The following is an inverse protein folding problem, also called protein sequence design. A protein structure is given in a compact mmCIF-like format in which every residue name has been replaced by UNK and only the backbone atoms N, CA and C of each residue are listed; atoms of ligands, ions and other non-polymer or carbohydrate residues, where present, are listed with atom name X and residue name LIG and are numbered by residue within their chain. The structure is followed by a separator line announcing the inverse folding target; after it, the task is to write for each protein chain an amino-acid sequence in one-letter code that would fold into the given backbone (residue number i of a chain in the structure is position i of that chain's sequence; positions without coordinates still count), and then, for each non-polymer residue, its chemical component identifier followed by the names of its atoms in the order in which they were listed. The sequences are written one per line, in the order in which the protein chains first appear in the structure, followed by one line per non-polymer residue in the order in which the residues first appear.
data_IF_345127850727
#
_entry.id   IF_345127850727
#
_cell.length_a   1.000
_cell.length_b   1.000
_cell.length_c   1.000
_cell.angle_alpha   90.00
_cell.angle_beta   90.00
_cell.angle_gamma   90.00
#
_symmetry.space_group_name_H-M   'P 1'
#
loop_
_entity.id
_entity.type
_entity.pdbx_description
1 polymer ?
#
# COMPACT_ATOMS: atom_id res chain seq x y z
N UNK A 1 13.47 18.03 -54.67
CA UNK A 1 15.00 17.71 -53.11
C UNK A 1 13.48 17.34 -52.06
N UNK A 2 13.06 16.32 -52.12
CA UNK A 2 11.98 15.56 -51.15
C UNK A 2 13.15 15.39 -49.61
N UNK A 3 12.47 17.01 -49.06
CA UNK A 3 13.08 16.45 -47.58
C UNK A 3 12.05 15.33 -46.92
N UNK A 4 12.31 14.15 -46.84
CA UNK A 4 12.14 12.72 -46.37
C UNK A 4 12.01 13.76 -44.58
N UNK A 5 11.33 14.27 -44.07
CA UNK A 5 11.40 13.86 -42.37
C UNK A 5 11.47 12.70 -41.42
N UNK A 6 12.54 12.68 -40.92
CA UNK A 6 12.54 11.22 -40.05
C UNK A 6 11.37 11.01 -38.99
N UNK A 7 10.50 9.78 -38.80
CA UNK A 7 10.01 9.78 -38.04
C UNK A 7 10.27 10.08 -36.39
N UNK A 8 10.01 11.20 -35.74
CA UNK A 8 10.13 11.23 -34.27
C UNK A 8 9.94 10.50 -33.42
N UNK A 9 10.78 9.52 -32.91
CA UNK A 9 10.53 8.53 -32.06
C UNK A 9 10.06 8.84 -30.99
N UNK A 10 8.97 8.99 -30.73
CA UNK A 10 8.22 9.63 -29.65
C UNK A 10 7.64 8.41 -29.19
N UNK A 11 7.35 7.90 -28.07
CA UNK A 11 6.29 6.89 -27.31
C UNK A 11 4.68 7.37 -28.17
N UNK A 12 4.14 5.98 -28.50
CA UNK A 12 2.86 6.22 -28.68
C UNK A 12 1.82 6.44 -27.26
N UNK A 13 0.79 7.04 -28.01
CA UNK A 13 -0.39 7.23 -26.77
C UNK A 13 -0.63 5.82 -25.52
N UNK A 14 -0.19 4.49 -26.70
CA UNK A 14 -0.60 3.34 -25.59
C UNK A 14 0.58 3.19 -25.15
N UNK A 15 1.75 3.45 -25.46
CA UNK A 15 2.94 3.23 -24.55
C UNK A 15 3.02 4.17 -23.64
N UNK A 16 2.30 5.26 -23.34
CA UNK A 16 2.69 6.49 -22.50
C UNK A 16 1.59 6.01 -21.74
N UNK A 17 0.62 5.79 -21.94
CA UNK A 17 -0.45 5.26 -21.01
C UNK A 17 -0.27 3.97 -20.48
N UNK A 18 0.29 3.01 -20.84
CA UNK A 18 0.44 1.60 -19.93
C UNK A 18 1.85 1.72 -19.15
N UNK A 19 3.33 2.90 -19.75
CA UNK A 19 3.99 3.08 -18.69
C UNK A 19 3.96 3.83 -17.40
N UNK A 20 2.68 5.15 -17.71
CA UNK A 20 2.02 5.73 -16.18
C UNK A 20 1.06 4.89 -15.62
N UNK A 21 0.48 3.96 -15.75
CA UNK A 21 -0.34 2.66 -15.23
C UNK A 21 0.51 2.19 -14.68
N UNK A 22 1.22 1.42 -15.00
CA UNK A 22 2.27 0.50 -14.53
C UNK A 22 3.15 1.15 -13.10
N UNK A 23 3.68 2.15 -13.82
CA UNK A 23 4.45 3.50 -12.64
C UNK A 23 3.35 3.14 -11.40
N UNK A 24 2.16 3.66 -11.42
CA UNK A 24 1.38 3.80 -10.28
C UNK A 24 1.65 2.70 -9.95
N UNK A 25 0.75 1.57 -10.07
CA UNK A 25 0.78 0.45 -9.58
C UNK A 25 2.31 0.23 -9.31
N UNK A 26 3.42 -0.30 -9.95
CA UNK A 26 4.26 -0.31 -9.14
C UNK A 26 4.79 0.80 -7.87
N UNK A 27 4.41 1.78 -7.91
CA UNK A 27 4.44 2.76 -6.51
C UNK A 27 3.81 2.44 -5.70
N UNK A 28 2.36 2.18 -5.81
CA UNK A 28 1.17 1.34 -4.64
C UNK A 28 2.07 -0.06 -4.13
N UNK A 29 2.49 -0.85 -5.14
CA UNK A 29 2.76 -1.78 -4.16
C UNK A 29 3.94 -1.85 -3.41
N UNK A 30 4.99 -1.07 -3.84
CA UNK A 30 6.52 -0.88 -2.88
C UNK A 30 5.65 0.19 -1.80
N UNK A 31 4.49 0.79 -2.04
CA UNK A 31 4.09 1.77 -0.39
C UNK A 31 3.23 0.45 0.43
N UNK A 32 2.61 -0.66 -0.30
CA UNK A 32 1.83 -1.80 0.21
C UNK A 32 3.16 -2.54 1.29
N UNK A 33 4.26 -2.73 0.64
CA UNK A 33 5.14 -3.61 0.87
C UNK A 33 6.14 -2.40 1.91
N UNK A 34 5.84 -1.24 2.25
CA UNK A 34 6.58 -0.41 2.91
C UNK A 34 6.11 -0.02 4.23
N UNK A 35 4.73 -0.61 4.06
CA UNK A 35 3.51 -0.60 5.23
C UNK A 35 3.74 -2.16 6.14
N UNK A 36 3.30 -2.82 5.28
CA UNK A 36 3.07 -4.30 5.80
C UNK A 36 4.58 -4.36 6.71
N UNK A 37 6.13 -3.90 6.15
CA UNK A 37 7.18 -3.90 6.97
C UNK A 37 7.26 -3.15 8.13
N UNK A 38 6.66 -1.85 7.61
CA UNK A 38 6.69 -0.80 9.28
C UNK A 38 5.86 -1.55 9.98
N UNK A 39 4.61 -2.09 9.96
CA UNK A 39 3.74 -2.78 10.82
C UNK A 39 4.13 -3.77 11.37
N UNK A 40 4.99 -4.82 10.61
CA UNK A 40 5.60 -5.87 11.05
C UNK A 40 7.16 -5.56 12.74
N UNK A 41 7.68 -4.86 12.25
CA UNK A 41 8.65 -3.79 13.01
C UNK A 41 7.68 -3.07 13.93
N UNK A 42 6.55 -2.86 13.88
CA UNK A 42 5.69 -2.07 15.43
C UNK A 42 5.05 -3.24 16.10
N UNK A 43 4.93 -4.50 15.38
CA UNK A 43 4.43 -5.64 15.89
C UNK A 43 5.90 -6.43 17.20
N UNK A 44 6.62 -5.94 16.36
CA UNK A 44 8.23 -6.51 17.03
C UNK A 44 8.50 -6.09 18.00
N UNK A 45 8.42 -4.89 18.08
CA UNK A 45 8.89 -3.87 19.26
C UNK A 45 7.66 -3.97 20.25
N UNK A 46 6.29 -3.78 20.45
CA UNK A 46 5.12 -4.26 21.08
C UNK A 46 5.19 -5.75 21.98
N UNK A 47 5.47 -6.16 21.07
CA UNK A 47 6.30 -8.09 21.34
C UNK A 47 7.51 -7.79 22.48
N UNK A 48 8.89 -7.33 22.47
CA UNK A 48 9.71 -6.80 22.80
C UNK A 48 9.08 -6.52 24.24
N UNK A 49 8.46 -5.46 24.05
CA UNK A 49 7.86 -4.59 25.23
C UNK A 49 6.79 -5.38 26.69
N UNK A 50 6.14 -6.10 25.82
CA UNK A 50 5.65 -6.90 26.51
C UNK A 50 6.79 -8.66 26.82
N UNK A 51 6.78 -9.46 25.90
CA UNK A 51 7.58 -10.44 26.35
C UNK A 51 8.84 -10.17 26.69
N UNK A 52 9.60 -9.29 26.84
CA UNK A 52 11.12 -9.50 27.71
C UNK A 52 11.16 -8.23 28.29
N UNK A 53 10.46 -6.71 28.06
CA UNK A 53 10.49 -6.14 29.48
C UNK A 53 10.02 -6.17 30.64
N UNK A 54 8.39 -6.41 29.93
CA UNK A 54 7.16 -6.42 31.35
C UNK A 54 7.66 -7.72 32.17
N UNK A 55 7.77 -8.58 31.27
CA UNK A 55 8.01 -9.58 32.07
C UNK A 55 9.59 -9.96 32.63
N UNK A 56 10.35 -9.40 32.58
CA UNK A 56 11.59 -9.17 33.36
C UNK A 56 10.80 -8.47 34.26
N UNK A 57 10.73 -7.38 34.54
CA UNK A 57 10.01 -6.48 35.54
C UNK A 57 9.09 -7.20 36.62
N UNK A 58 8.27 -8.23 35.79
CA UNK A 58 7.13 -9.08 36.61
C UNK A 58 7.97 -10.32 37.26
N UNK A 59 8.74 -11.00 36.77
CA UNK A 59 9.67 -11.58 37.28
C UNK A 59 10.52 -11.07 38.73
N UNK A 60 10.83 -9.98 38.86
CA UNK A 60 12.01 -8.65 39.50
C UNK A 60 10.68 -9.28 40.77
N UNK A 61 9.13 -8.89 40.61
CA UNK A 61 8.47 -8.53 41.56
C UNK A 61 7.97 -9.49 41.77
N UNK A 62 8.32 -10.80 41.54
CA UNK A 62 7.71 -12.07 41.76
C UNK A 62 8.24 -12.65 42.99
N UNK A 63 9.79 -12.13 42.85
CA UNK A 63 10.72 -12.71 43.78
C UNK A 63 10.54 -11.88 44.87
N UNK A 64 10.10 -10.35 44.68
CA UNK A 64 10.25 -9.20 46.12
C UNK A 64 9.17 -9.93 46.86
N UNK A 65 7.57 -9.92 46.35
CA UNK A 65 6.75 -10.27 46.70
C UNK A 65 6.71 -11.37 47.59
N UNK A 66 7.21 -13.10 47.01
CA UNK A 66 7.61 -13.89 47.45
C UNK A 66 8.51 -14.17 49.03
N UNK A 67 9.88 -13.04 48.70
CA UNK A 67 10.38 -12.72 49.61
C UNK A 67 9.59 -12.25 50.76
N UNK A 68 9.03 -10.95 50.47
CA UNK A 68 8.57 -10.75 51.50
C UNK A 68 7.51 -11.53 52.27
N UNK A 69 6.76 -12.44 51.71
CA UNK A 69 5.55 -13.12 51.98
C UNK A 69 6.61 -14.39 53.28
N UNK A 70 7.67 -15.01 52.83
CA UNK A 70 8.53 -15.34 53.71
C UNK A 70 8.97 -14.31 55.62
N UNK A 71 9.21 -13.46 54.86
CA UNK A 71 9.76 -12.80 55.89
C UNK A 71 8.26 -12.81 56.86
N UNK A 72 7.63 -11.83 56.16
CA UNK A 72 6.13 -11.91 56.91
C UNK A 72 5.96 -13.38 58.04
N UNK A 73 6.12 -14.13 57.68
CA UNK A 73 5.48 -15.82 57.97
C UNK A 73 6.79 -15.85 59.09
N UNK A 74 7.82 -15.76 59.53
CA UNK A 74 9.02 -15.78 60.36
C UNK A 74 8.64 -14.98 61.26
N UNK A 75 7.93 -13.63 61.14
CA UNK A 75 7.85 -12.79 61.87
C UNK A 75 6.42 -12.95 62.83
N UNK A 76 5.37 -13.82 62.34
CA UNK A 76 4.73 -14.76 62.69
C UNK A 76 4.52 -15.89 63.31
N UNK A 77 5.51 -16.49 62.75
CA UNK A 77 6.43 -17.62 64.38
C UNK A 77 6.58 -16.89 65.46
N UNK A 78 7.40 -16.14 65.65
CA UNK A 78 8.22 -15.45 66.39
C UNK A 78 6.84 -14.43 67.44
N UNK A 79 6.02 -13.81 66.55
CA UNK A 79 4.82 -12.49 67.59
C UNK A 79 3.37 -13.89 67.43
N UNK A 80 3.16 -14.75 66.98
CA UNK A 80 1.63 -15.12 67.45
C UNK A 80 2.08 -17.29 67.29
N UNK A 81 3.14 -17.26 66.59
CA UNK A 81 3.27 -18.92 66.50
C UNK A 81 3.19 -19.89 67.85
N UNK A 82 2.33 -21.00 67.22
CA UNK A 82 2.23 -22.28 68.03
C UNK A 82 2.69 -23.16 67.35
N UNK A 83 3.12 -24.95 68.30
CA UNK A 83 4.34 -25.73 67.33
C UNK A 83 3.50 -25.76 65.74
N UNK A 84 1.67 -26.13 65.81
CA UNK A 84 1.62 -26.56 64.63
C UNK A 84 1.27 -25.71 63.45
N UNK A 85 0.92 -23.83 63.70
CA UNK A 85 0.83 -23.19 62.76
C UNK A 85 2.58 -22.63 62.41
N UNK A 86 3.70 -22.61 63.62
CA UNK A 86 4.90 -22.93 62.69
C UNK A 86 5.17 -23.51 61.75
N UNK A 87 4.95 -25.34 62.14
CA UNK A 87 5.28 -26.21 61.19
C UNK A 87 4.60 -25.72 59.74
N UNK A 88 3.34 -25.08 59.87
CA UNK A 88 2.72 -24.77 58.37
C UNK A 88 3.99 -23.87 57.86
N UNK A 89 3.67 -22.65 58.26
CA UNK A 89 4.23 -21.49 57.54
C UNK A 89 6.19 -22.20 57.32
N UNK A 90 6.24 -22.85 58.24
CA UNK A 90 7.84 -23.18 57.94
C UNK A 90 7.70 -24.01 56.15
N UNK A 91 6.39 -25.03 56.14
CA UNK A 91 6.34 -25.79 54.52
C UNK A 91 5.94 -24.51 53.58
N UNK A 92 5.17 -23.75 54.14
CA UNK A 92 4.94 -22.41 53.12
C UNK A 92 6.30 -22.09 52.52
N UNK A 93 7.16 -21.77 53.65
CA UNK A 93 8.51 -20.81 53.47
C UNK A 93 9.20 -21.75 52.32
N UNK A 94 9.53 -22.91 52.85
CA UNK A 94 10.32 -24.22 51.88
C UNK A 94 9.71 -24.38 50.59
N UNK A 95 8.30 -24.36 50.55
CA UNK A 95 7.84 -23.87 49.04
C UNK A 95 8.13 -23.16 48.65
N UNK A 96 8.01 -21.62 48.97
CA UNK A 96 8.21 -20.45 48.45
C UNK A 96 9.89 -20.59 48.10
N UNK A 97 10.66 -21.09 48.74
CA UNK A 97 12.19 -20.89 48.62
C UNK A 97 12.64 -21.32 47.31
N UNK A 98 11.91 -22.95 47.18
CA UNK A 98 11.96 -24.17 45.81
C UNK A 98 12.06 -22.73 45.01
N UNK A 99 10.45 -22.57 44.73
CA UNK A 99 10.26 -21.34 43.73
C UNK A 99 11.39 -20.27 43.27
N UNK A 100 11.73 -20.02 44.52
CA UNK A 100 12.35 -18.63 44.40
C UNK A 100 14.01 -19.22 43.80
N UNK A 101 14.31 -20.21 44.33
CA UNK A 101 16.22 -21.12 43.63
C UNK A 101 15.44 -21.20 42.21
N UNK A 102 14.26 -21.05 41.50
CA UNK A 102 14.27 -21.30 40.22
C UNK A 102 14.18 -20.00 39.33
N UNK A 103 13.08 -18.86 40.27
CA UNK A 103 12.96 -18.18 39.41
C UNK A 103 14.09 -17.24 39.60
N UNK A 104 15.21 -17.32 40.09
CA UNK A 104 16.37 -16.41 40.81
C UNK A 104 17.82 -16.79 39.17
N UNK A 105 17.31 -17.83 39.22
CA UNK A 105 18.04 -19.01 38.13
C UNK A 105 17.40 -18.32 36.89
N UNK A 106 16.58 -18.36 36.44
CA UNK A 106 16.19 -18.63 35.52
C UNK A 106 15.41 -16.46 34.85
N UNK A 107 15.57 -15.72 35.92
CA UNK A 107 16.24 -14.28 36.13
C UNK A 107 17.36 -13.96 35.21
N UNK A 108 18.37 -14.20 35.32
CA UNK A 108 19.40 -14.34 34.89
C UNK A 108 19.80 -14.73 33.25
N UNK A 109 19.20 -15.43 33.11
CA UNK A 109 19.28 -16.44 31.81
C UNK A 109 17.94 -15.61 30.77
N UNK A 110 16.76 -15.11 30.87
CA UNK A 110 16.08 -14.91 30.31
C UNK A 110 15.74 -13.23 30.25
N UNK A 111 16.50 -12.77 30.59
CA UNK A 111 16.26 -11.40 31.12
C UNK A 111 17.47 -10.44 30.46
N UNK A 112 18.35 -11.24 29.77
CA UNK A 112 20.02 -10.29 29.98
C UNK A 112 20.14 -8.89 29.19
N UNK A 113 19.10 -8.99 27.89
CA UNK A 113 18.54 -7.94 27.09
C UNK A 113 17.78 -6.74 27.92
N UNK A 114 17.65 -6.81 29.19
CA UNK A 114 16.44 -5.92 29.61
C UNK A 114 17.32 -5.33 31.29
N UNK A 115 17.91 -6.53 31.69
CA UNK A 115 18.48 -6.62 32.80
C UNK A 115 19.86 -6.82 33.22
N UNK A 116 20.71 -6.35 33.58
CA UNK A 116 21.86 -6.33 34.40
C UNK A 116 22.62 -7.66 34.43
N UNK A 117 22.80 -8.25 34.02
CA UNK A 117 23.71 -9.66 33.96
C UNK A 117 24.54 -9.68 35.43
N UNK A 118 25.35 -8.54 35.83
CA UNK A 118 26.00 -8.79 37.32
C UNK A 118 25.20 -8.50 38.29
N UNK A 119 24.04 -7.91 38.28
CA UNK A 119 23.10 -7.51 39.15
C UNK A 119 22.38 -8.86 39.41
N UNK A 120 21.81 -9.62 38.42
CA UNK A 120 21.10 -11.16 38.33
C UNK A 120 21.86 -11.76 38.93
N UNK A 121 23.33 -12.43 38.80
CA UNK A 121 23.95 -13.17 39.71
C UNK A 121 24.67 -12.22 40.82
N UNK A 122 24.68 -11.33 41.11
CA UNK A 122 24.82 -10.40 42.47
C UNK A 122 23.82 -11.13 43.39
N UNK A 123 22.10 -10.98 42.46
CA UNK A 123 21.00 -11.38 43.32
C UNK A 123 20.98 -12.80 43.95
N UNK A 124 21.32 -13.34 42.95
CA UNK A 124 21.10 -14.95 43.33
C UNK A 124 22.31 -15.50 44.24
N UNK A 125 23.38 -14.81 44.28
CA UNK A 125 24.20 -15.12 45.67
C UNK A 125 24.02 -14.46 46.54
N UNK A 126 23.17 -13.45 47.31
CA UNK A 126 23.07 -12.45 48.12
C UNK A 126 21.46 -13.43 48.51
N UNK A 127 20.47 -13.56 47.36
CA UNK A 127 19.64 -14.53 47.71
C UNK A 127 20.02 -15.98 48.77
N UNK A 128 21.12 -16.67 47.90
CA UNK A 128 21.07 -18.16 48.56
C UNK A 128 21.58 -17.78 50.15
N UNK A 129 22.38 -16.53 50.36
CA UNK A 129 22.90 -16.11 51.72
C UNK A 129 21.76 -15.89 52.74
N UNK A 130 20.71 -15.18 52.12
CA UNK A 130 19.62 -14.56 52.68
C UNK A 130 19.07 -15.92 53.28
N UNK A 131 18.72 -16.60 52.13
CA UNK A 131 17.72 -17.87 52.25
C UNK A 131 18.33 -19.00 53.38
N UNK A 132 19.55 -19.18 53.40
CA UNK A 132 20.55 -20.03 54.38
C UNK A 132 20.32 -19.48 56.17
N UNK A 133 20.03 -18.50 55.84
CA UNK A 133 20.13 -17.52 57.06
C UNK A 133 19.03 -17.23 57.24
N UNK A 134 17.53 -16.96 56.91
CA UNK A 134 16.06 -17.48 57.14
C UNK A 134 15.36 -19.04 57.41
N UNK A 135 16.27 -20.17 56.80
CA UNK A 135 15.87 -21.40 57.16
C UNK A 135 16.92 -21.52 58.76
N UNK A 136 17.82 -20.88 58.91
CA UNK A 136 18.67 -21.15 60.08
C UNK A 136 17.91 -20.40 61.70
N UNK A 137 17.63 -19.19 61.36
CA UNK A 137 16.29 -18.43 62.10
C UNK A 137 15.27 -19.53 62.09
N UNK A 138 14.56 -20.02 61.61
CA UNK A 138 13.14 -20.69 61.29
C UNK A 138 13.46 -21.99 61.86
N UNK A 139 15.03 -22.92 61.93
CA UNK A 139 14.92 -23.88 62.91
C UNK A 139 14.89 -23.29 64.25
N UNK A 140 15.86 -22.12 64.82
CA UNK A 140 15.73 -21.71 66.19
C UNK A 140 14.74 -21.17 66.53
N UNK A 141 13.98 -20.87 65.78
CA UNK A 141 12.42 -20.37 66.11
C UNK A 141 12.29 -21.50 66.67
N UNK A 142 11.66 -23.00 65.60
CA UNK A 142 11.19 -24.14 66.58
C UNK A 142 11.97 -24.59 67.61
N UNK A 143 12.90 -24.17 68.58
CA UNK A 143 13.49 -24.95 69.47
C UNK A 143 13.34 -23.82 70.81
N UNK A 144 12.12 -22.92 70.77
CA UNK A 144 12.11 -21.56 71.20
C UNK A 144 13.15 -20.45 72.31
N UNK A 145 13.80 -20.86 71.35
CA UNK A 145 15.04 -19.73 71.26
C UNK A 145 15.26 -18.42 70.71
N UNK A 146 13.96 -17.74 70.80
CA UNK A 146 14.15 -16.28 70.95
C UNK A 146 15.06 -15.38 70.40
N UNK A 147 15.66 -15.67 71.54
CA UNK A 147 17.15 -14.51 71.66
C UNK A 147 18.06 -15.18 70.93
N UNK A 148 18.44 -16.35 70.36
CA UNK A 148 19.36 -16.87 69.51
C UNK A 148 18.72 -16.20 68.01
N UNK A 149 17.17 -16.62 67.83
CA UNK A 149 16.92 -16.40 66.72
C UNK A 149 16.77 -15.01 66.36
N UNK A 150 17.00 -14.21 66.98
CA UNK A 150 17.18 -12.81 66.95
C UNK A 150 18.41 -12.36 66.52
N UNK A 151 19.47 -13.00 67.16
CA UNK A 151 21.21 -12.37 66.92
C UNK A 151 20.82 -13.64 65.61
N UNK A 152 20.37 -14.35 64.90
CA UNK A 152 20.93 -15.01 63.64
C UNK A 152 20.12 -13.73 62.66
N UNK A 153 19.05 -13.67 63.04
CA UNK A 153 17.92 -12.40 61.74
C UNK A 153 19.16 -11.24 61.98
N UNK A 154 19.81 -10.61 62.84
CA UNK A 154 20.76 -9.70 62.72
C UNK A 154 22.07 -9.50 61.81
N UNK A 155 22.77 -10.97 62.19
CA UNK A 155 24.12 -11.51 61.72
C UNK A 155 23.60 -12.13 59.88
N UNK A 156 23.14 -12.76 60.09
CA UNK A 156 22.70 -13.81 58.67
C UNK A 156 21.54 -13.59 58.12
N UNK A 157 20.51 -12.98 58.71
CA UNK A 157 19.33 -12.36 57.80
C UNK A 157 19.38 -10.95 57.05
N UNK A 158 19.24 -10.24 58.25
CA UNK A 158 19.30 -8.76 58.02
C UNK A 158 20.20 -8.28 56.83
N UNK A 159 21.39 -8.30 56.49
CA UNK A 159 22.71 -7.61 55.87
C UNK A 159 21.94 -7.73 54.40
N UNK A 160 21.85 -9.61 54.23
CA UNK A 160 21.63 -9.58 52.80
C UNK A 160 20.30 -9.60 52.47
N UNK A 161 19.25 -9.35 53.53
CA UNK A 161 17.82 -8.55 52.91
C UNK A 161 18.20 -7.00 52.71
N UNK A 162 18.84 -6.79 53.40
CA UNK A 162 19.04 -5.38 52.44
C UNK A 162 19.91 -4.76 51.30
N UNK A 163 20.84 -6.06 50.90
CA UNK A 163 21.33 -6.03 49.53
C UNK A 163 20.41 -6.58 48.27
N UNK A 164 19.86 -7.64 49.32
CA UNK A 164 18.39 -8.53 48.09
C UNK A 164 17.77 -7.21 47.62
N UNK A 165 16.62 -6.61 48.59
CA UNK A 165 15.51 -5.83 48.48
C UNK A 165 16.26 -4.55 47.69
N UNK A 166 17.53 -3.97 47.97
CA UNK A 166 17.96 -2.69 46.75
C UNK A 166 18.32 -3.67 45.40
N UNK A 167 18.93 -4.46 45.36
CA UNK A 167 18.95 -5.18 43.85
C UNK A 167 17.84 -4.90 43.34
N UNK A 168 17.04 -5.53 43.65
CA UNK A 168 15.43 -6.22 43.67
C UNK A 168 14.94 -4.37 42.72
N UNK A 169 15.04 -3.82 43.77
CA UNK A 169 14.75 -2.27 43.36
C UNK A 169 15.70 -1.58 42.01
N UNK A 170 16.80 -1.91 42.42
CA UNK A 170 17.83 -1.58 41.10
C UNK A 170 17.21 -2.06 39.84
N UNK A 171 17.28 -3.28 39.99
CA UNK A 171 16.54 -3.78 38.78
C UNK A 171 15.10 -3.61 37.90
N UNK A 172 14.13 -3.71 39.02
CA UNK A 172 13.03 -2.84 38.85
C UNK A 172 13.19 -1.97 38.18
N UNK A 173 13.93 -0.79 38.31
CA UNK A 173 14.22 0.71 37.61
C UNK A 173 14.84 0.73 36.26
N UNK A 174 15.94 -0.57 36.21
CA UNK A 174 16.35 -0.80 34.93
C UNK A 174 15.56 -1.37 34.10
N UNK A 175 14.76 -1.90 34.40
CA UNK A 175 13.49 -2.99 33.61
C UNK A 175 12.72 -1.53 33.10
N UNK A 176 12.27 -0.93 34.25
CA UNK A 176 11.53 0.04 33.33
C UNK A 176 11.87 1.23 33.01
N UNK A 177 13.14 1.50 32.73
CA UNK A 177 13.86 2.77 32.09
C UNK A 177 14.61 1.80 30.86
N UNK A 178 14.32 0.69 30.10
CA UNK A 178 14.59 0.02 29.36
C UNK A 178 13.24 -0.26 28.37
N UNK A 179 12.08 -0.17 28.89
CA UNK A 179 10.58 -0.30 28.33
C UNK A 179 10.28 1.06 28.13
N UNK A 180 10.73 2.22 28.74
CA UNK A 180 10.62 3.41 28.55
C UNK A 180 11.47 3.86 27.26
N UNK A 181 12.85 3.83 27.06
CA UNK A 181 13.33 3.75 25.99
C UNK A 181 12.94 3.42 25.14
N UNK A 182 12.70 2.01 25.12
CA UNK A 182 11.96 1.45 23.92
C UNK A 182 10.42 1.73 22.96
N UNK A 183 9.72 2.19 24.25
CA UNK A 183 8.89 2.61 24.00
C UNK A 183 9.05 4.34 23.36
N UNK A 184 9.75 5.35 23.54
CA UNK A 184 10.07 6.50 23.06
C UNK A 184 10.34 6.58 21.62
N UNK A 185 11.32 5.12 21.67
CA UNK A 185 12.01 4.90 20.19
C UNK A 185 10.79 4.51 19.63
N UNK A 186 9.90 4.02 19.50
CA UNK A 186 9.11 3.18 18.86
C UNK A 186 7.68 4.61 18.57
N UNK A 187 7.89 5.32 19.48
CA UNK A 187 6.84 6.13 19.72
C UNK A 187 7.33 6.95 18.12
N UNK A 188 8.67 7.81 17.77
CA UNK A 188 9.33 8.33 17.56
C UNK A 188 9.76 7.79 15.98
N UNK A 189 9.73 6.42 15.90
CA UNK A 189 9.49 5.72 14.65
C UNK A 189 8.19 5.70 14.02
N UNK A 190 7.45 5.72 14.86
CA UNK A 190 6.02 5.34 14.24
C UNK A 190 5.64 7.00 13.86
N UNK A 191 6.11 7.80 14.58
CA UNK A 191 5.44 9.30 13.89
C UNK A 191 6.31 9.64 12.58
N UNK A 192 7.60 9.42 12.68
CA UNK A 192 8.31 9.28 11.34
C UNK A 192 7.99 8.54 10.04
N UNK A 193 7.35 7.57 10.57
CA UNK A 193 6.87 6.52 9.86
C UNK A 193 5.71 7.07 8.73
N UNK A 194 4.36 7.20 10.06
CA UNK A 194 3.19 7.49 9.27
C UNK A 194 3.28 9.43 8.48
N UNK A 195 4.45 9.94 8.73
CA UNK A 195 4.30 11.00 8.18
C UNK A 195 5.37 10.48 6.57
N UNK A 196 5.96 10.11 6.43
CA UNK A 196 6.60 9.46 5.20
C UNK A 196 5.31 8.63 4.44
N UNK A 197 4.74 7.88 4.98
CA UNK A 197 3.60 7.22 4.92
C UNK A 197 2.27 7.99 3.72
N UNK A 198 2.08 9.20 4.68
CA UNK A 198 0.79 10.06 4.39
C UNK A 198 1.14 10.74 2.96
N UNK A 199 2.96 11.33 3.27
CA UNK A 199 3.14 11.84 2.50
C UNK A 199 3.57 11.49 1.11
N UNK A 200 4.16 9.85 0.62
CA UNK A 200 4.22 9.10 -0.22
C UNK A 200 2.79 8.58 -0.76
N UNK A 201 1.61 8.76 -0.21
CA UNK A 201 0.09 8.87 -0.53
C UNK A 201 -0.51 9.92 -1.11
N UNK A 202 -0.09 11.17 -0.63
CA UNK A 202 -0.28 12.03 -1.00
C UNK A 202 0.48 12.39 -2.62
N UNK A 203 2.04 12.31 -2.25
CA UNK A 203 2.96 12.26 -4.06
C UNK A 203 1.83 11.05 -4.66
N UNK A 204 1.54 9.76 -4.63
CA UNK A 204 1.20 8.73 -5.43
C UNK A 204 -0.32 9.43 -6.48
N UNK A 205 -1.30 9.76 -4.84
CA UNK A 205 -2.49 10.56 -5.98
C UNK A 205 -2.53 11.78 -6.51
N UNK A 206 -1.63 12.64 -6.35
CA UNK A 206 -1.38 13.74 -6.95
C UNK A 206 -0.60 13.63 -8.58
N UNK A 207 0.56 12.37 -8.50
CA UNK A 207 0.43 11.76 -9.52
C UNK A 207 -0.08 11.18 -10.76
N UNK A 208 -0.89 10.71 -9.82
CA UNK A 208 -2.43 9.66 -10.55
C UNK A 208 -3.37 10.71 -11.46
N UNK A 209 -3.72 11.77 -10.38
CA UNK A 209 -4.37 13.08 -11.08
C UNK A 209 -4.02 13.15 -12.42
N UNK A 210 -2.47 13.80 -12.43
CA UNK A 210 -1.54 14.19 -13.19
C UNK A 210 -1.55 13.68 -14.50
N UNK A 211 -1.45 12.03 -13.70
CA UNK A 211 -0.95 11.25 -15.26
C UNK A 211 -2.54 11.39 -15.69
N UNK A 212 -3.82 11.06 -14.93
CA UNK A 212 -5.05 11.24 -15.73
C UNK A 212 -5.54 12.07 -16.60
N UNK A 213 -5.08 13.48 -16.01
CA UNK A 213 -5.45 14.52 -17.28
C UNK A 213 -4.50 14.42 -18.26
N UNK A 214 -3.12 13.93 -17.98
CA UNK A 214 -2.72 14.38 -19.32
C UNK A 214 -2.77 12.79 -20.12
N UNK A 215 -3.34 11.84 -20.12
CA UNK A 215 -4.33 11.35 -20.47
C UNK A 215 -5.07 11.18 -21.42
N UNK A 216 -6.42 11.78 -20.57
CA UNK A 216 -6.86 12.41 -20.91
C UNK A 216 -7.21 13.75 -22.51
N UNK A 217 -6.21 14.53 -21.90
CA UNK A 217 -5.88 15.83 -22.81
C UNK A 217 -5.22 14.73 -24.54
N UNK A 218 -4.37 14.13 -24.31
CA UNK A 218 -3.45 12.94 -25.11
C UNK A 218 -4.70 12.66 -25.88
N UNK A 219 -5.59 11.59 -25.18
CA UNK A 219 -6.53 11.17 -26.16
C UNK A 219 -7.40 11.80 -26.57
N UNK A 220 -7.77 12.99 -26.31
CA UNK A 220 -8.97 14.04 -26.94
C UNK A 220 -8.42 14.90 -27.95
N UNK A 221 -6.94 15.09 -27.87
CA UNK A 221 -5.72 15.71 -28.60
C UNK A 221 -5.44 14.77 -30.07
N UNK A 222 -5.39 13.53 -29.70
CA UNK A 222 -5.18 12.52 -30.73
C UNK A 222 -6.20 12.02 -31.68
N UNK A 223 -7.80 11.96 -31.21
CA UNK A 223 -9.38 11.62 -31.80
C UNK A 223 -9.84 13.56 -32.34
N UNK A 224 -9.20 14.93 -31.89
CA UNK A 224 -9.51 15.84 -32.85
C UNK A 224 -10.55 16.33 -31.94
N UNK A 225 -11.59 15.60 -31.12
CA UNK A 225 -12.97 15.81 -30.36
C UNK A 225 -13.13 15.07 -29.54
N UNK A 226 -14.80 14.86 -29.49
CA UNK A 226 -15.03 14.13 -28.42
C UNK A 226 -15.13 13.18 -28.77
N UNK A 227 -15.01 11.63 -28.65
CA UNK A 227 -14.68 10.42 -29.08
C UNK A 227 -16.35 10.18 -29.62
N UNK A 228 -17.94 10.06 -28.71
CA UNK A 228 -18.53 9.98 -29.71
C UNK A 228 -19.06 10.74 -30.48
N UNK A 229 -19.06 12.44 -30.39
CA UNK A 229 -19.18 13.00 -31.38
C UNK A 229 -18.25 12.31 -32.94
N UNK A 230 -16.99 12.37 -32.88
CA UNK A 230 -16.22 11.78 -33.95
C UNK A 230 -17.08 10.56 -34.79
N UNK A 231 -16.91 9.59 -33.86
CA UNK A 231 -17.63 8.18 -34.05
C UNK A 231 -19.10 8.25 -34.61
N UNK A 232 -20.56 9.63 -34.27
CA UNK A 232 -21.45 9.37 -34.60
C UNK A 232 -21.35 9.89 -36.22
N UNK A 233 -20.40 11.28 -36.58
CA UNK A 233 -19.88 11.76 -37.66
C UNK A 233 -19.84 10.77 -38.37
N UNK A 234 -19.10 9.81 -37.84
CA UNK A 234 -18.44 8.92 -38.94
C UNK A 234 -19.33 7.90 -39.81
N UNK A 235 -20.28 7.33 -38.48
CA UNK A 235 -21.68 6.75 -39.08
C UNK A 235 -22.61 7.29 -40.06
N UNK A 236 -22.89 8.51 -39.92
CA UNK A 236 -23.38 9.44 -40.84
C UNK A 236 -22.80 9.52 -42.01
N UNK A 237 -21.57 9.40 -42.26
CA UNK A 237 -20.84 9.15 -43.67
C UNK A 237 -21.10 8.25 -44.07
N UNK A 238 -21.00 6.94 -43.03
CA UNK A 238 -20.64 5.78 -43.46
C UNK A 238 -22.15 5.23 -44.44
N UNK A 239 -23.72 6.10 -43.35
CA UNK A 239 -24.66 5.77 -44.36
C UNK A 239 -24.91 6.67 -45.81
N UNK A 240 -24.48 7.39 -46.26
CA UNK A 240 -24.09 8.13 -47.20
C UNK A 240 -24.73 9.76 -46.95
N UNK A 241 -24.83 9.94 -45.16
CA UNK A 241 -25.07 11.20 -45.13
C UNK A 241 -23.69 12.68 -45.27
N UNK A 242 -23.25 12.83 -46.59
CA UNK A 242 -22.28 13.79 -46.27
C UNK A 242 -22.58 15.05 -46.47
N UNK A 243 -23.82 15.52 -45.34
CA UNK A 243 -23.87 16.75 -45.10
C UNK A 243 -23.42 17.29 -43.60
N UNK A 244 -23.23 16.43 -42.57
CA UNK A 244 -22.80 17.01 -41.80
C UNK A 244 -21.76 17.48 -41.56
N UNK A 245 -21.18 18.50 -40.41
CA UNK A 245 -19.89 19.31 -40.60
C UNK A 245 -19.70 18.67 -39.24
N UNK A 246 -18.03 18.36 -39.17
CA UNK A 246 -17.18 18.27 -38.12
C UNK A 246 -16.32 19.68 -37.67
N UNK A 247 -16.38 19.76 -36.28
CA UNK A 247 -15.52 20.47 -36.04
C UNK A 247 -14.37 20.55 -35.67
N UNK A 248 -13.61 20.97 -35.94
CA UNK A 248 -11.94 20.39 -35.82
C UNK A 248 -11.09 21.61 -35.72
N UNK A 249 -10.19 21.48 -34.98
CA UNK A 249 -9.61 22.92 -34.65
C UNK A 249 -8.99 23.63 -36.19
N UNK A 250 -8.65 24.59 -36.11
CA UNK A 250 -8.04 25.24 -37.79
C UNK A 250 -7.03 24.72 -38.04
N UNK A 251 -5.50 24.25 -36.98
CA UNK A 251 -4.65 23.84 -37.33
C UNK A 251 -4.28 22.38 -37.11
N UNK A 252 -5.31 21.72 -37.17
CA UNK A 252 -5.29 19.63 -36.50
C UNK A 252 -5.36 19.42 -38.40
N UNK A 253 -4.42 18.44 -38.23
CA UNK A 253 -3.98 17.92 -39.59
C UNK A 253 -3.69 16.49 -39.57
N UNK A 254 -3.93 16.35 -37.95
CA UNK A 254 -3.45 15.12 -37.98
C UNK A 254 -4.26 13.66 -36.66
N UNK A 255 -5.37 14.58 -36.39
CA UNK A 255 -6.24 13.57 -35.25
C UNK A 255 -7.14 13.06 -36.60
N UNK A 256 -8.21 12.07 -35.87
CA UNK A 256 -8.44 11.07 -36.92
C UNK A 256 -9.84 11.63 -37.06
N UNK A 257 -10.64 12.73 -36.38
CA UNK A 257 -11.57 14.52 -36.61
C UNK A 257 -11.07 14.55 -38.01
N UNK A 258 -9.79 15.45 -38.33
CA UNK A 258 -9.31 15.75 -39.46
C UNK A 258 -9.44 14.70 -40.51
N UNK A 259 -8.79 13.85 -40.47
CA UNK A 259 -9.10 12.69 -41.40
C UNK A 259 -10.11 12.06 -41.89
N UNK A 260 -11.03 12.36 -41.13
CA UNK A 260 -12.11 12.31 -41.27
C UNK A 260 -13.04 13.14 -42.08
N UNK A 261 -12.90 14.54 -41.69
CA UNK A 261 -13.07 15.63 -42.76
C UNK A 261 -12.28 15.12 -44.15
N UNK A 262 -11.31 14.78 -44.31
CA UNK A 262 -10.61 14.78 -45.52
C UNK A 262 -11.16 13.71 -45.95
N UNK A 263 -11.64 12.62 -46.09
CA UNK A 263 -12.18 11.50 -45.97
C UNK A 263 -13.77 12.14 -46.70
N UNK A 264 -14.34 13.08 -46.28
CA UNK A 264 -15.64 13.44 -46.36
C UNK A 264 -15.54 14.42 -47.52
N UNK A 265 -14.74 15.30 -47.67
CA UNK A 265 -14.31 15.91 -48.26
C UNK A 265 -14.20 15.36 -49.74
N UNK A 266 -13.07 14.44 -50.11
CA UNK A 266 -12.45 13.27 -51.13
C UNK A 266 -13.94 12.55 -51.69
N UNK A 267 -14.88 12.08 -50.68
CA UNK A 267 -16.08 11.43 -51.15
C UNK A 267 -16.97 12.68 -51.77
N UNK A 268 -17.43 14.22 -51.25
CA UNK A 268 -18.28 14.56 -51.37
C UNK A 268 -17.61 15.24 -53.18
N UNK A 269 -16.46 15.17 -53.13
CA UNK A 269 -15.82 15.80 -54.96
C UNK A 269 -16.14 14.68 -55.90
N UNK A 270 -15.73 13.56 -55.37
CA UNK A 270 -15.95 12.03 -56.16
C UNK A 270 -17.59 12.04 -56.75
N UNK A 271 -18.37 12.39 -55.47
CA UNK A 271 -19.71 12.34 -56.43
C UNK A 271 -19.89 13.28 -57.30
N UNK A 272 -19.50 14.36 -57.03
CA UNK A 272 -19.78 15.47 -57.69
C UNK A 272 -19.47 15.36 -59.11
N UNK A 273 -18.22 15.43 -59.44
CA UNK A 273 -17.15 14.39 -60.45
C UNK A 273 -18.24 12.95 -61.33
N UNK A 274 -18.96 12.58 -60.66
CA UNK A 274 -19.94 11.29 -61.45
C UNK A 274 -20.72 12.09 -61.57
N UNK A 275 -21.57 13.17 -60.93
CA UNK A 275 -22.67 13.99 -61.28
C UNK A 275 -22.56 14.38 -62.45
N UNK A 276 -21.18 15.50 -62.19
CA UNK A 276 -21.07 15.77 -63.79
C UNK A 276 -20.91 15.30 -64.93
N UNK A 277 -20.40 13.99 -65.13
CA UNK A 277 -19.50 13.12 -65.68
C UNK A 277 -21.38 12.51 -66.27
N UNK A 278 -22.58 12.31 -65.29
CA UNK A 278 -23.72 11.36 -65.67
C UNK A 278 -24.29 12.87 -66.44
N UNK A 279 -24.41 14.11 -66.31
CA UNK A 279 -25.16 15.13 -66.63
C UNK A 279 -24.42 15.50 -67.91
N UNK A 280 -23.29 15.02 -68.14
CA UNK A 280 -22.32 15.08 -69.58
C UNK A 280 -22.84 14.50 -70.67
N UNK A 281 -23.47 12.96 -69.72
CA UNK A 281 -23.84 12.02 -70.70
C UNK A 281 -24.85 11.59 -71.42
N UNK A 282 -26.00 12.40 -70.09
CA UNK A 282 -27.12 12.77 -70.47
C UNK A 282 -27.31 13.46 -71.55
N UNK A 283 -26.75 14.79 -71.56
CA UNK A 283 -26.43 15.93 -72.61
C UNK A 283 -26.29 15.23 -73.89
N UNK A 284 -25.20 14.32 -74.12
CA UNK A 284 -24.73 13.35 -75.10
C UNK A 284 -25.82 12.64 -75.61
N UNK A 285 -26.34 11.88 -75.12
CA UNK A 285 -27.57 11.15 -75.09
C UNK A 285 -28.38 11.77 -75.82
N UNK A 286 -29.40 13.08 -75.58
CA UNK A 286 -29.98 13.58 -76.08
C UNK A 286 -29.72 14.15 -77.27
N UNK A 287 -28.74 14.69 -77.19
CA UNK A 287 -27.70 15.22 -78.86
C UNK A 287 -27.86 13.74 -79.81
N UNK A 288 -27.31 12.66 -79.18
CA UNK A 288 -27.79 11.69 -79.92
C UNK A 288 -28.85 11.32 -80.64
N UNK A 289 -29.90 11.13 -79.35
CA UNK A 289 -31.33 11.25 -79.70
C UNK A 289 -31.79 12.05 -80.71
N UNK A 290 -31.38 13.51 -80.54
CA UNK A 290 -31.52 14.18 -81.66
C UNK A 290 -31.00 13.90 -82.88
N UNK A 291 -30.14 13.86 -82.98
CA UNK A 291 -29.19 13.32 -84.19
C UNK A 291 -29.96 11.84 -85.16
N UNK A 292 -30.35 11.23 -84.46
CA UNK A 292 -30.67 9.69 -84.62
C UNK A 292 -32.63 10.56 -85.41
N UNK A 293 -33.33 10.97 -84.50
CA UNK A 293 -34.42 11.40 -84.78
C UNK A 293 -34.26 12.41 -86.26
N UNK A 294 -33.57 13.40 -86.35
CA UNK A 294 -33.44 13.97 -87.32
C UNK A 294 -32.74 13.14 -88.63
N UNK A 295 -31.84 12.10 -88.42
CA UNK A 295 -31.91 10.61 -89.20
C UNK A 295 -32.64 10.13 -89.53
N UNK A 296 -33.77 10.06 -88.70
CA UNK A 296 -35.22 9.05 -89.30
C UNK A 296 -35.47 10.22 -90.41
N UNK A 297 -35.65 11.61 -90.18
CA UNK A 297 -36.56 12.33 -91.03
C UNK A 297 -36.07 13.01 -92.08
N UNK A 298 -34.46 12.88 -92.44
CA UNK A 298 -33.92 12.87 -94.08
C UNK A 298 -33.99 11.91 -94.48
N UNK A 299 -34.02 10.80 -93.38
CA UNK A 299 -34.33 9.26 -94.51
C UNK A 299 -35.67 9.37 -94.84
N UNK A 300 -36.78 9.41 -93.97
CA UNK A 300 -38.17 9.55 -94.18
C UNK A 300 -38.10 10.31 -95.34
N UNK A 301 -37.68 11.76 -95.45
CA UNK A 301 -38.06 12.62 -96.73
C UNK A 301 -37.26 12.21 -97.77
N UNK A 302 -35.77 11.28 -98.10
CA UNK A 302 -35.17 10.83 -98.80
C UNK A 302 -36.05 10.12 -99.32
N UNK A 303 -36.31 9.04 -98.76
CA UNK A 303 -37.49 7.87 -99.41
C UNK A 303 -38.92 8.70 -99.72
N UNK A 304 -39.45 9.75 -99.63
CA UNK A 304 -40.66 10.49 -99.92
C UNK A 304 -40.17 11.07 -101.56
N UNK A 305 -39.02 11.54 -101.30
CA UNK A 305 -38.38 11.80 -102.67
C UNK A 305 -38.02 10.86 -103.74
N UNK A 306 -37.98 9.48 -103.16
CA UNK A 306 -37.36 8.67 -104.08
C UNK A 306 -39.12 7.69 -104.86
N UNK A 307 -40.01 8.21 -104.21
CA UNK A 307 -41.45 7.77 -104.35
C UNK A 307 -42.62 8.67 -104.93
N UNK A 308 -41.58 9.96 -105.98
CA UNK A 308 -42.49 10.80 -106.46
C UNK A 308 -42.15 10.38 -107.56
N UNK A 309 -43.09 9.96 -108.41
CA UNK A 309 -43.24 9.62 -109.92
C UNK A 309 -42.36 10.86 -110.71
N UNK A 310 -41.55 10.55 -111.60
CA UNK A 310 -41.18 11.79 -112.47
C UNK A 310 -41.75 11.33 -113.67
N UNK A 311 -42.93 12.34 -114.03
CA UNK A 311 -43.52 12.53 -115.27
C UNK A 311 -42.88 13.61 -116.18
N UNK A 312 -42.66 13.59 -117.04
CA UNK A 312 -42.04 14.73 -118.09
C UNK A 312 -42.29 15.39 -118.33
N UNK A 313 -41.53 16.58 -118.58
CA UNK A 313 -42.03 18.23 -119.58
C UNK A 313 -41.79 17.44 -120.95
N UNK A 314 -43.29 17.67 -121.21
CA UNK A 314 -42.71 18.73 -122.98
C UNK A 314 -44.22 19.31 -123.53
N UNK A 315 -44.39 20.43 -123.89
CA UNK A 315 -44.91 20.93 -124.81
C UNK A 315 -46.53 20.57 -125.35
#
# INVERSE_FOLDING_TARGET
MSRTQAPHGGFTIKQRLMASTFAIIVAFIALSFFMIHTLKTSTENVDALYNRDFLATEAVNNIDGALTRVDINILRMIAIGNPEQTAGWKNENEAAFAKLDELTVLLGKNTAETLDVTLTQQLQRDYTKLRDGMRHQTSVIQTGDIAAATNINRTEVKPFAEQVFKTLQTLREQGKQKAGERFDAQEASATRTNNLSITATLLIAVLGVVVTLLTIRSILAAIGGEPDTVATITRTIARGDLSSTIKVNANDNTSVAAAVVAMQTQLRDTLQQISNSATQLAAAAEEMTAITEDGFRASSDRTTRLTRPRLPSMK
#
